data_IF_485014562638
#
_entry.id   IF_485014562638
#
_cell.length_a   1.000
_cell.length_b   1.000
_cell.length_c   1.000
_cell.angle_alpha   90.00
_cell.angle_beta   90.00
_cell.angle_gamma   90.00
#
_symmetry.space_group_name_H-M   'P 1'
#
loop_
_entity.id
_entity.type
_entity.pdbx_description
1 polymer ?
#
# COMPACT_ATOMS: atom_id res chain seq x y z
N UNK A 1 16.28 8.34 13.77
CA UNK A 1 14.85 8.36 12.77
C UNK A 1 14.46 6.59 13.45
N UNK A 2 13.81 5.88 13.29
CA UNK A 2 13.13 4.92 13.04
C UNK A 2 12.62 4.35 12.22
N UNK A 3 12.84 3.29 11.20
CA UNK A 3 12.23 3.13 9.86
C UNK A 3 11.17 2.17 10.64
N UNK A 4 9.82 2.29 9.98
CA UNK A 4 8.65 1.81 10.32
C UNK A 4 8.66 0.36 9.98
N UNK A 5 8.14 -0.45 11.18
CA UNK A 5 8.56 -2.03 10.68
C UNK A 5 7.39 -2.46 9.75
N UNK A 6 7.02 -3.72 9.02
CA UNK A 6 6.64 -4.16 8.26
C UNK A 6 5.39 -4.39 8.64
N UNK A 7 4.95 -4.48 10.05
CA UNK A 7 3.45 -4.28 10.64
C UNK A 7 2.79 -3.18 10.50
N UNK A 8 3.67 -2.15 11.01
CA UNK A 8 3.30 -0.48 10.76
C UNK A 8 2.96 -0.17 9.48
N UNK A 9 3.59 -0.68 8.51
CA UNK A 9 3.32 -0.01 7.37
C UNK A 9 1.91 -0.58 6.72
N UNK A 10 2.15 -2.02 7.17
CA UNK A 10 0.48 -2.82 6.95
C UNK A 10 -0.95 -2.51 7.38
N UNK A 11 -0.78 -2.15 8.72
CA UNK A 11 -1.50 -0.90 9.42
C UNK A 11 -1.49 -0.15 8.47
N UNK A 12 -0.89 0.95 8.25
CA UNK A 12 -0.91 2.28 7.46
C UNK A 12 -1.75 1.64 6.19
N UNK A 13 -1.48 1.18 5.41
CA UNK A 13 -1.85 0.49 4.24
C UNK A 13 -3.28 0.31 4.44
N UNK A 14 -3.68 -0.13 5.54
CA UNK A 14 -5.10 -1.27 5.64
C UNK A 14 -6.13 0.44 6.16
N UNK A 15 -5.35 1.25 6.89
CA UNK A 15 -6.26 2.58 7.04
C UNK A 15 -6.72 3.49 5.69
N UNK A 16 -5.27 3.77 5.01
CA UNK A 16 -5.38 3.81 3.29
C UNK A 16 -6.16 3.33 2.56
N UNK A 17 -6.88 2.14 2.46
CA UNK A 17 -7.71 1.34 1.51
C UNK A 17 -8.63 1.43 1.85
N UNK A 18 -8.97 1.54 3.80
CA UNK A 18 -10.56 1.43 4.34
C UNK A 18 -10.78 3.23 3.57
N UNK A 19 -10.32 4.32 3.99
CA UNK A 19 -10.18 5.84 3.36
C UNK A 19 -10.44 5.54 2.42
N UNK A 20 -10.00 5.09 1.17
CA UNK A 20 -9.71 5.28 -0.07
C UNK A 20 -11.22 4.46 -0.94
N UNK A 21 -10.96 3.28 -0.71
CA UNK A 21 -11.26 1.57 -1.33
C UNK A 21 -12.87 1.36 -0.04
N UNK A 22 -12.83 1.63 1.01
CA UNK A 22 -13.83 0.80 1.63
C UNK A 22 -13.72 -0.45 2.05
N UNK A 23 -12.42 -1.00 1.90
CA UNK A 23 -12.09 -2.14 2.25
C UNK A 23 -11.72 -2.52 3.75
N UNK A 24 -12.32 -3.58 4.47
CA UNK A 24 -12.05 -3.81 5.91
C UNK A 24 -10.76 -3.95 6.35
N UNK A 25 -10.22 -3.11 7.47
CA UNK A 25 -8.70 -3.15 7.77
C UNK A 25 -8.63 -4.40 7.95
N UNK A 26 -9.29 -5.43 8.77
CA UNK A 26 -8.68 -6.39 9.36
C UNK A 26 -8.42 -7.76 8.29
N UNK A 27 -9.10 -7.19 6.77
CA UNK A 27 -8.94 -8.25 5.98
C UNK A 27 -7.31 -7.79 5.00
N UNK A 28 -6.62 -6.63 5.51
CA UNK A 28 -5.98 -6.33 4.92
C UNK A 28 -4.49 -6.97 5.28
N UNK A 29 -4.17 -8.41 4.56
CA UNK A 29 -2.85 -8.96 5.00
C UNK A 29 -1.98 -8.83 3.97
N UNK A 30 -0.78 -9.37 4.06
CA UNK A 30 0.34 -9.01 3.19
C UNK A 30 0.16 -9.87 1.48
N UNK A 31 -1.18 -11.25 1.98
CA UNK A 31 -0.86 -11.93 0.63
C UNK A 31 -2.15 -11.68 0.23
N UNK A 32 -2.94 -10.64 0.37
CA UNK A 32 -4.21 -10.79 -0.61
C UNK A 32 -3.47 -9.55 -1.89
N UNK A 33 -4.30 -10.20 -2.67
CA UNK A 33 -4.51 -9.50 -4.10
C UNK A 33 -5.29 -8.03 -3.80
N UNK A 34 -4.90 -6.75 -4.22
CA UNK A 34 -5.35 -5.67 -4.43
C UNK A 34 -6.94 -5.68 -5.29
N UNK A 35 -6.85 -6.21 -6.19
CA UNK A 35 -7.32 -5.89 -7.19
C UNK A 35 -8.57 -7.01 -7.05
N UNK A 36 -8.09 -8.61 -7.20
CA UNK A 36 -8.93 -9.87 -7.07
C UNK A 36 -9.33 -10.02 -5.53
N UNK A 37 -8.73 -10.01 -4.42
CA UNK A 37 -9.63 -10.32 -3.09
C UNK A 37 -9.60 -8.95 -2.17
N UNK A 38 -9.28 -7.54 -2.65
CA UNK A 38 -9.46 -6.71 -1.66
C UNK A 38 -10.70 -5.67 -2.44
N UNK A 39 -11.25 -6.24 -3.92
CA UNK A 39 -11.47 -5.58 -5.05
C UNK A 39 -11.33 -3.60 -5.11
N UNK A 40 -10.10 -3.31 -5.16
CA UNK A 40 -9.44 -1.89 -5.34
C UNK A 40 -9.48 -1.73 -6.87
N UNK A 41 -10.09 -1.65 -8.05
CA UNK A 41 -9.98 -1.16 -9.30
C UNK A 41 -8.72 0.00 -9.32
N UNK A 42 -8.54 0.35 -10.57
CA UNK A 42 -7.29 0.72 -10.71
C UNK A 42 -7.47 2.31 -10.71
N UNK A 43 -8.79 3.19 -10.52
CA UNK A 43 -9.16 4.52 -10.06
C UNK A 43 -8.37 4.31 -8.53
N UNK A 44 -9.24 3.62 -7.72
CA UNK A 44 -8.70 3.69 -5.93
C UNK A 44 -7.69 3.21 -5.75
N UNK A 45 -6.75 2.35 -7.07
CA UNK A 45 -5.40 1.77 -6.66
C UNK A 45 -4.65 3.41 -6.88
N UNK A 46 -4.99 4.54 -7.49
CA UNK A 46 -4.02 5.28 -8.10
C UNK A 46 -3.75 6.28 -6.68
N UNK A 47 -5.41 6.48 -6.06
CA UNK A 47 -5.55 7.37 -5.47
C UNK A 47 -4.79 6.87 -4.00
N UNK A 48 -4.54 5.32 -3.60
CA UNK A 48 -4.00 4.72 -2.50
C UNK A 48 -2.37 4.94 -3.22
N UNK A 49 -1.98 5.15 -4.13
CA UNK A 49 -0.47 5.28 -3.74
C UNK A 49 -0.39 7.09 -3.73
N UNK A 50 -1.13 7.69 -4.19
CA UNK A 50 -0.75 9.07 -4.16
C UNK A 50 -1.21 9.00 -2.20
N UNK A 51 -1.82 8.61 -1.34
CA UNK A 51 -1.60 8.62 -0.41
C UNK A 51 -0.71 7.91 0.46
N UNK A 52 -0.30 6.69 0.21
CA UNK A 52 1.12 6.55 0.62
C UNK A 52 2.40 6.88 0.17
N UNK A 53 2.18 7.83 -0.96
CA UNK A 53 3.61 8.51 -0.84
C UNK A 53 3.70 9.42 -0.25
N UNK A 54 2.72 10.11 0.01
CA UNK A 54 2.77 11.25 1.33
C UNK A 54 2.78 10.93 2.50
N UNK A 55 2.38 9.68 2.81
CA UNK A 55 1.93 9.06 4.19
C UNK A 55 3.66 8.73 4.53
N UNK A 56 4.17 7.95 3.81
CA UNK A 56 5.37 7.30 3.93
C UNK A 56 6.84 7.85 3.89
N UNK A 57 6.62 9.38 2.72
CA UNK A 57 7.29 10.08 2.20
C UNK A 57 7.98 9.33 1.31
N UNK A 58 7.78 8.29 0.38
CA UNK A 58 8.54 7.80 -0.54
C UNK A 58 7.67 7.72 -1.86
N UNK A 59 8.58 7.35 -3.05
CA UNK A 59 8.22 7.56 -4.75
C UNK A 59 7.66 6.54 -4.80
N UNK A 60 6.67 6.37 -5.73
CA UNK A 60 5.98 4.86 -5.76
C UNK A 60 5.53 5.42 -7.54
N UNK A 61 6.42 5.61 -8.39
CA UNK A 61 6.04 5.75 -9.96
C UNK A 61 5.04 5.24 -10.35
N UNK A 62 4.12 5.22 -11.22
CA UNK A 62 3.53 4.81 -11.72
C UNK A 62 3.50 3.88 -12.68
N UNK A 63 4.46 3.49 -13.09
CA UNK A 63 5.28 2.29 -13.83
C UNK A 63 5.34 1.60 -13.13
N UNK A 64 5.78 1.59 -11.91
CA UNK A 64 5.59 0.10 -10.95
C UNK A 64 4.59 -0.35 -10.30
N UNK A 65 3.76 0.42 -10.47
CA UNK A 65 2.35 0.50 -10.18
C UNK A 65 1.81 -1.24 -10.97
N UNK A 66 2.06 -0.90 -12.29
CA UNK A 66 1.55 -2.29 -13.04
C UNK A 66 2.20 -3.78 -12.27
N UNK A 67 3.39 -3.54 -11.52
CA UNK A 67 3.66 -4.72 -10.88
C UNK A 67 3.64 -5.22 -9.47
N UNK A 68 2.57 -3.99 -8.65
CA UNK A 68 2.00 -4.48 -7.62
C UNK A 68 0.57 -5.02 -7.07
N UNK A 69 1.00 -6.28 -6.85
CA UNK A 69 -0.42 -6.81 -7.17
C UNK A 69 -1.16 -7.17 -6.01
N UNK A 70 -0.38 -7.19 -4.92
CA UNK A 70 -0.61 -7.94 -3.67
C UNK A 70 -0.17 -6.30 -2.44
N UNK A 71 -0.66 -6.59 -1.53
CA UNK A 71 -0.32 -5.75 -0.11
C UNK A 71 1.23 -5.91 -0.28
N UNK A 72 1.82 -6.77 -0.29
CA UNK A 72 2.86 -6.82 0.05
C UNK A 72 3.77 -6.17 -1.09
N UNK A 73 3.49 -6.37 -1.79
CA UNK A 73 4.56 -5.74 -3.11
C UNK A 73 4.61 -3.85 -2.57
N UNK A 74 3.77 -3.20 -2.36
CA UNK A 74 3.64 -2.13 -1.82
C UNK A 74 4.65 -2.09 -0.67
N UNK A 75 4.22 -2.53 0.60
CA UNK A 75 4.70 -2.94 1.71
C UNK A 75 6.59 -2.75 0.85
N UNK A 76 6.99 -3.88 0.25
CA UNK A 76 8.20 -4.25 0.22
C UNK A 76 8.92 -2.67 -0.30
N UNK A 77 8.19 -2.16 -1.32
CA UNK A 77 8.77 -0.53 -2.28
C UNK A 77 8.78 0.45 -0.53
N UNK A 78 7.67 0.44 0.03
CA UNK A 78 7.88 1.35 1.04
C UNK A 78 9.05 0.66 2.22
N UNK A 79 9.62 0.09 2.06
CA UNK A 79 10.67 -0.70 3.01
C UNK A 79 11.87 -0.50 2.31
N UNK A 80 11.75 -0.66 1.08
CA UNK A 80 13.15 -0.06 0.22
C UNK A 80 13.81 1.28 0.75
N UNK A 81 12.45 2.03 0.58
CA UNK A 81 12.97 3.48 0.56
C UNK A 81 13.12 3.94 1.44
N UNK A 82 12.79 3.26 2.76
CA UNK A 82 12.85 3.75 3.82
C UNK A 82 14.17 3.34 4.75
N UNK A 83 14.74 2.22 4.01
CA UNK A 83 15.65 2.23 4.16
C UNK A 83 17.15 2.78 3.87
N UNK A 84 17.23 3.08 2.86
CA UNK A 84 17.94 4.12 2.37
C UNK A 84 18.33 5.51 2.78
#
# INVERSE_FOLDING_TARGET
>A
MTVPTREEIVAQLAEILHEVAGVVPAEVTEEKSLVEELDVDSLAMAEVIVVAEERFGVALPEEEMKDMRTVLDIVIRVEKQSAS
#
